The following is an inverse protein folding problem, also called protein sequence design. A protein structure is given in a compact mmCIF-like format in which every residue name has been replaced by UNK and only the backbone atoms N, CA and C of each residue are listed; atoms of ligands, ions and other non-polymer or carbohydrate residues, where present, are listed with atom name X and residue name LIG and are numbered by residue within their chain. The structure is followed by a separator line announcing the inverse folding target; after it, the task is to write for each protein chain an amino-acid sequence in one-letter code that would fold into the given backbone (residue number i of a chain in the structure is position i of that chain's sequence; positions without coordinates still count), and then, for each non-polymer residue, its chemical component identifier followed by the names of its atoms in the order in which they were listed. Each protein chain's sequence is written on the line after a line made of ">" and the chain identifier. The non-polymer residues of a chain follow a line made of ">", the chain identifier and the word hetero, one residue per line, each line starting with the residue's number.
data_IF_805922811005
#
_entry.id   IF_805922811005
#
_cell.length_a   1.000
_cell.length_b   1.000
_cell.length_c   1.000
_cell.angle_alpha   90.00
_cell.angle_beta   90.00
_cell.angle_gamma   90.00
#
_symmetry.space_group_name_H-M   'P 1'
#
loop_
_entity.id
_entity.type
_entity.pdbx_description
1 polymer ?
#
# COMPACT_ATOMS: atom_id res chain seq x y z
N UNK A 1 -11.60 -20.84 1.52
CA UNK A 1 -10.54 -20.47 2.30
C UNK A 1 -10.01 -18.44 1.62
N UNK A 2 -10.38 -17.65 2.55
CA UNK A 2 -9.79 -16.46 1.82
C UNK A 2 -8.96 -15.97 3.12
N UNK A 3 -7.87 -15.81 2.14
CA UNK A 3 -6.27 -15.62 2.37
C UNK A 3 -6.23 -13.88 2.69
N UNK A 4 -6.77 -13.73 4.16
CA UNK A 4 -6.71 -12.30 4.41
C UNK A 4 -5.80 -11.82 5.65
N UNK A 5 -4.57 -11.39 4.45
CA UNK A 5 -3.66 -10.82 4.46
C UNK A 5 -4.10 -9.20 4.55
N UNK A 6 -4.78 -8.63 3.61
CA UNK A 6 -5.55 -7.33 3.21
C UNK A 6 -6.78 -6.95 4.09
N UNK A 7 -7.01 -6.74 4.77
CA UNK A 7 -8.28 -6.53 5.55
C UNK A 7 -9.51 -5.71 4.33
N UNK A 8 -10.75 -5.88 4.95
CA UNK A 8 -12.14 -5.90 3.62
C UNK A 8 -11.98 -4.20 3.46
N UNK A 9 -11.37 -3.75 3.62
CA UNK A 9 -11.41 -1.80 3.43
C UNK A 9 -10.65 -1.81 2.25
N UNK A 10 -10.22 -2.64 1.44
CA UNK A 10 -9.85 -2.59 -0.03
C UNK A 10 -10.74 -3.51 -1.24
N UNK A 11 -11.50 -2.27 -1.83
CA UNK A 11 -12.07 -2.78 -2.81
C UNK A 11 -11.61 -3.27 -4.19
N UNK A 12 -12.02 -4.34 -5.00
CA UNK A 12 -11.53 -4.61 -6.04
C UNK A 12 -11.08 -3.91 -7.21
N UNK A 13 -10.31 -3.83 -8.30
CA UNK A 13 -9.74 -3.13 -8.83
C UNK A 13 -8.75 -1.99 -8.43
N UNK A 14 -8.42 -0.89 -9.27
CA UNK A 14 -7.47 -0.14 -8.81
C UNK A 14 -7.95 1.03 -7.73
N UNK A 15 -6.65 1.49 -6.80
CA UNK A 15 -7.01 1.68 -5.33
C UNK A 15 -7.40 3.25 -5.57
N UNK A 16 -7.82 4.03 -5.10
CA UNK A 16 -7.89 5.64 -4.91
C UNK A 16 -6.81 5.82 -4.68
N UNK A 17 -6.41 7.33 -5.55
CA UNK A 17 -5.50 8.16 -4.78
C UNK A 17 -5.16 8.09 -3.38
N UNK A 18 -6.36 8.63 -2.32
CA UNK A 18 -6.64 8.46 -1.21
C UNK A 18 -5.73 7.23 -0.29
N UNK A 19 -5.80 5.98 -0.78
CA UNK A 19 -4.81 4.36 -0.34
C UNK A 19 -3.74 4.79 -0.55
N UNK A 20 -3.02 5.60 -1.66
CA UNK A 20 -1.76 5.27 -2.36
C UNK A 20 -0.99 6.95 -1.11
N UNK A 21 0.77 6.31 -0.73
CA UNK A 21 1.52 7.46 -0.16
C UNK A 21 2.46 7.62 -0.63
N UNK A 22 3.14 8.33 -0.88
CA UNK A 22 4.64 8.79 -1.28
C UNK A 22 5.24 9.12 -0.39
N UNK A 23 6.03 8.18 0.85
CA UNK A 23 6.82 8.68 2.02
C UNK A 23 7.47 6.99 2.52
N UNK A 24 7.80 7.12 3.80
CA UNK A 24 8.49 5.99 4.61
C UNK A 24 7.46 5.92 5.51
N UNK A 25 6.45 6.18 5.85
CA UNK A 25 4.90 5.58 6.57
C UNK A 25 3.61 6.08 6.15
N UNK A 26 3.04 6.07 6.60
CA UNK A 26 1.33 7.05 6.47
C UNK A 26 1.60 8.54 6.90
N UNK A 27 0.66 9.03 6.31
CA UNK A 27 0.80 10.69 6.27
C UNK A 27 -0.48 10.85 6.94
N UNK A 28 -1.46 9.63 6.63
CA UNK A 28 -2.89 9.94 7.01
C UNK A 28 -3.90 8.50 7.34
N UNK A 29 -5.02 8.71 7.69
CA UNK A 29 -5.69 7.08 8.16
C UNK A 29 -6.37 6.35 6.84
N UNK A 30 -6.01 7.16 6.00
CA UNK A 30 -6.68 6.41 4.29
C UNK A 30 -5.54 5.67 3.79
N UNK A 31 -4.22 5.92 3.84
CA UNK A 31 -3.14 5.35 3.48
C UNK A 31 -3.00 3.83 3.73
N UNK A 32 -2.95 3.21 2.34
CA UNK A 32 -3.04 1.72 2.48
C UNK A 32 -1.77 1.13 2.33
N UNK A 33 -1.30 1.50 0.98
CA UNK A 33 0.13 1.43 0.16
C UNK A 33 0.61 2.37 0.68
N UNK A 34 2.18 2.21 1.36
CA UNK A 34 3.01 3.44 1.45
C UNK A 34 4.53 3.29 0.58
N UNK A 35 4.84 4.00 -0.11
CA UNK A 35 6.00 3.68 -1.39
C UNK A 35 7.17 4.99 -1.26
N UNK A 36 8.56 4.11 -0.38
CA UNK A 36 9.55 4.77 0.12
C UNK A 36 10.26 4.57 -1.81
N UNK A 37 10.11 5.34 -2.53
CA UNK A 37 10.72 5.81 -3.83
C UNK A 37 12.37 6.01 -3.52
N UNK A 38 12.68 6.66 -2.17
CA UNK A 38 14.41 6.59 -2.06
C UNK A 38 15.06 5.12 -1.86
N UNK A 39 14.50 4.27 -1.33
CA UNK A 39 14.54 2.97 -0.75
C UNK A 39 13.87 1.87 -2.04
N UNK A 40 13.20 2.10 -2.79
CA UNK A 40 12.38 1.06 -3.33
C UNK A 40 11.18 0.39 -2.69
N UNK A 41 11.00 0.36 -1.36
CA UNK A 41 10.30 -0.55 -0.06
C UNK A 41 8.79 0.01 -0.33
N UNK A 42 8.31 -0.76 -0.86
CA UNK A 42 6.62 -1.00 -0.80
C UNK A 42 5.87 -1.70 0.25
N UNK A 43 5.23 -0.94 1.43
CA UNK A 43 4.48 -1.71 2.67
C UNK A 43 3.16 -1.35 2.41
N UNK A 44 2.48 -2.19 3.28
CA UNK A 44 0.95 -2.26 3.31
C UNK A 44 0.59 -1.91 4.53
N UNK A 45 -0.04 -0.93 5.18
CA UNK A 45 -0.66 -0.26 6.19
C UNK A 45 -2.18 -0.95 6.12
N UNK A 46 -2.55 -1.75 7.19
CA UNK A 46 -3.73 -2.69 7.32
C UNK A 46 -5.02 -1.01 8.06
N UNK A 47 -4.48 -0.13 8.74
CA UNK A 47 -4.94 1.05 9.55
C UNK A 47 -4.68 2.24 9.10
N UNK A 48 -3.77 2.40 8.16
CA UNK A 48 -3.19 3.69 8.04
C UNK A 48 -2.96 4.78 9.00
N UNK A 49 -2.31 4.23 10.29
CA UNK A 49 -2.78 5.53 11.60
C UNK A 49 -1.30 5.20 12.16
N UNK A 50 -0.32 4.09 11.51
CA UNK A 50 0.72 4.27 12.51
C UNK A 50 0.20 3.28 13.94
N UNK A 51 -0.63 3.17 14.26
CA UNK A 51 -1.40 2.00 15.14
C UNK A 51 -0.31 0.82 14.95
N UNK A 52 -1.04 -0.03 13.66
CA UNK A 52 -0.26 -1.25 13.29
C UNK A 52 0.99 -0.64 12.61
N UNK A 53 2.05 -1.63 12.99
CA UNK A 53 3.16 -1.74 12.51
C UNK A 53 3.06 -1.45 10.44
N UNK A 54 3.18 -0.64 9.90
CA UNK A 54 3.31 -1.13 8.35
C UNK A 54 3.95 -2.46 7.86
N UNK A 55 3.67 -3.07 7.02
CA UNK A 55 4.24 -4.47 6.75
C UNK A 55 5.08 -4.24 5.16
N UNK A 56 6.38 -4.95 5.01
CA UNK A 56 7.08 -4.15 3.98
C UNK A 56 6.46 -5.65 3.42
N UNK A 57 5.64 -5.41 1.98
CA UNK A 57 5.73 -6.66 0.79
C UNK A 57 6.01 -6.90 -0.66
N UNK A 58 7.07 -5.38 -0.73
CA UNK A 58 7.67 -5.32 -1.88
C UNK A 58 9.01 -4.71 -1.68
N UNK A 59 10.05 -4.90 -2.67
CA UNK A 59 11.22 -3.99 -2.99
C UNK A 59 11.24 -3.92 -4.31
N UNK A 60 11.11 -2.32 -5.00
CA UNK A 60 11.34 -2.12 -6.04
C UNK A 60 12.47 -1.53 -6.81
N UNK A 61 13.37 -2.74 -7.30
CA UNK A 61 15.03 -2.32 -7.58
C UNK A 61 15.16 -1.13 -8.06
N UNK A 62 13.95 -1.02 -9.31
CA UNK A 62 14.56 0.14 -10.36
C UNK A 62 13.69 1.35 -9.60
N UNK A 63 13.24 1.55 -8.23
CA UNK A 63 12.80 2.79 -7.94
C UNK A 63 11.86 3.31 -8.70
N UNK A 64 10.60 2.78 -9.23
CA UNK A 64 9.76 3.17 -10.39
C UNK A 64 9.12 4.58 -9.64
N UNK A 65 9.09 5.28 -10.48
CA UNK A 65 8.03 5.66 -10.67
C UNK A 65 5.92 5.35 -10.11
N UNK A 66 5.88 5.19 -9.23
CA UNK A 66 4.81 4.62 -8.62
C UNK A 66 3.52 5.87 -8.42
N UNK A 67 2.39 5.14 -8.79
CA UNK A 67 0.89 6.19 -8.10
C UNK A 67 0.27 4.72 -8.23
N UNK A 68 -1.04 5.30 -7.64
CA UNK A 68 -2.41 4.71 -7.22
C UNK A 68 -2.81 3.76 -8.03
N UNK A 69 -2.61 4.16 -9.48
CA UNK A 69 -3.17 3.43 -10.75
C UNK A 69 -2.23 2.46 -11.28
N UNK A 70 -1.08 2.12 -10.43
CA UNK A 70 -0.55 1.14 -10.59
C UNK A 70 -0.59 0.07 -9.85
N UNK A 71 -1.75 0.03 -8.40
CA UNK A 71 -2.07 -1.02 -7.93
C UNK A 71 -3.50 -1.40 -8.13
N UNK A 72 -3.22 -2.29 -8.49
CA UNK A 72 -4.80 -3.33 -8.55
C UNK A 72 -4.67 -4.89 -7.55
N UNK A 73 -6.01 -4.39 -6.85
CA UNK A 73 -6.59 -5.69 -5.89
C UNK A 73 -7.54 -6.54 -6.83
N UNK A 74 -6.74 -7.47 -6.74
CA UNK A 74 -7.48 -8.68 -7.30
C UNK A 74 -8.00 -10.06 -6.62
N UNK A 75 -9.10 -10.51 -6.91
CA UNK A 75 -9.83 -11.68 -6.02
C UNK A 75 -8.75 -13.01 -7.20
N UNK A 76 -8.24 -14.05 -6.04
CA UNK A 76 -8.21 -14.91 -6.05
C UNK A 76 -8.68 -16.28 -6.45
#
# INVERSE_FOLDING_TARGET
>A
MVRSGFSNSLNLGTISSAQFHLGSGAADSSDRFIYNQSTGALFFDRDGRGGSAQVQIATLSNRASLSHSDIVVVSV
#
